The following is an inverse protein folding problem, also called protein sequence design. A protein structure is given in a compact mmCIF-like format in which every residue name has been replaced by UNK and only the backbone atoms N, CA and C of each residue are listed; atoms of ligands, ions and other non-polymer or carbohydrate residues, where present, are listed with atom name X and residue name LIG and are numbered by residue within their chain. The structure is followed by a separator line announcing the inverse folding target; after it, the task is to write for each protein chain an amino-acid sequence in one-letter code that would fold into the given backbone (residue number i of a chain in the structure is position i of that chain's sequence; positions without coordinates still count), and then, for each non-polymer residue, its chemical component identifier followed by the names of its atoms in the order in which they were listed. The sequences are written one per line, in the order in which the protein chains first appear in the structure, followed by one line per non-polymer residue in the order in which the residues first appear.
data_IF_587394418595
#
_entry.id   IF_587394418595
#
_cell.length_a   1.000
_cell.length_b   1.000
_cell.length_c   1.000
_cell.angle_alpha   90.00
_cell.angle_beta   90.00
_cell.angle_gamma   90.00
#
_symmetry.space_group_name_H-M   'P 1'
#
loop_
_entity.id
_entity.type
_entity.pdbx_description
1 polymer ?
#
# COMPACT_ATOMS: atom_id res chain seq x y z
N UNK A 1 9.89 28.68 -38.26
CA UNK A 1 10.63 28.52 -37.36
C UNK A 1 9.64 27.53 -36.08
N UNK A 2 10.56 26.44 -35.85
CA UNK A 2 9.70 25.75 -34.88
C UNK A 2 9.94 25.95 -33.12
N UNK A 3 9.13 26.49 -32.76
CA UNK A 3 9.13 26.65 -31.17
C UNK A 3 9.16 25.00 -30.23
N UNK A 4 9.86 24.37 -30.26
CA UNK A 4 9.81 22.83 -29.42
C UNK A 4 9.62 23.29 -27.78
N UNK A 5 8.20 23.46 -27.18
CA UNK A 5 8.41 23.43 -26.10
C UNK A 5 8.42 21.75 -25.14
N UNK A 6 10.01 21.68 -25.12
CA UNK A 6 9.68 21.07 -24.22
C UNK A 6 9.78 20.98 -22.81
N UNK A 7 7.88 21.12 -22.61
CA UNK A 7 7.42 20.58 -21.35
C UNK A 7 7.96 19.26 -20.39
N UNK A 8 8.86 19.26 -19.98
CA UNK A 8 9.24 18.30 -18.97
C UNK A 8 8.30 18.30 -17.99
N UNK A 9 7.95 16.90 -18.03
CA UNK A 9 6.86 16.74 -16.58
C UNK A 9 7.31 17.25 -15.17
N UNK A 10 6.82 18.04 -14.63
CA UNK A 10 6.81 17.84 -13.48
C UNK A 10 6.13 16.95 -13.02
N UNK A 11 7.09 16.17 -12.05
CA UNK A 11 6.51 14.86 -11.65
C UNK A 11 5.91 15.38 -10.31
N UNK A 12 4.59 15.16 -10.30
CA UNK A 12 3.35 15.33 -9.53
C UNK A 12 3.90 14.43 -8.38
N UNK A 13 4.23 14.73 -7.28
CA UNK A 13 4.92 13.53 -6.58
C UNK A 13 3.15 12.76 -6.38
N UNK A 14 3.53 11.30 -6.69
CA UNK A 14 2.42 10.23 -6.66
C UNK A 14 2.14 10.48 -4.89
N UNK A 15 0.59 10.52 -4.51
CA UNK A 15 0.39 10.45 -3.44
C UNK A 15 0.12 8.91 -2.36
N UNK A 16 0.44 9.00 -1.82
CA UNK A 16 0.59 7.87 -0.97
C UNK A 16 -0.10 6.35 -1.16
N UNK A 17 -1.65 6.90 -1.44
CA UNK A 17 -2.36 5.84 -1.63
C UNK A 17 -1.78 5.07 -3.16
N UNK A 18 -1.81 5.80 -3.86
CA UNK A 18 -1.25 5.74 -5.60
C UNK A 18 0.36 4.91 -5.39
N UNK A 19 0.94 5.22 -4.49
CA UNK A 19 2.29 4.53 -4.59
C UNK A 19 2.27 3.05 -3.51
N UNK A 20 1.01 3.06 -2.82
CA UNK A 20 0.75 1.95 -2.26
C UNK A 20 0.80 0.94 -3.33
N UNK A 21 -0.56 1.43 -3.79
CA UNK A 21 -1.31 0.66 -4.93
C UNK A 21 -0.09 -0.06 -6.27
N UNK A 22 0.56 1.00 -6.55
CA UNK A 22 1.30 0.21 -7.72
C UNK A 22 2.67 -0.81 -7.12
N UNK A 23 3.36 -0.11 -6.06
CA UNK A 23 4.38 -0.84 -5.19
C UNK A 23 4.05 -1.97 -4.35
N UNK A 24 2.90 -2.19 -4.11
CA UNK A 24 2.57 -3.28 -3.42
C UNK A 24 1.47 -3.78 -3.31
N UNK A 25 0.38 -3.32 -3.49
CA UNK A 25 -1.17 -4.33 -4.12
C UNK A 25 -0.91 -4.74 -5.50
N UNK A 26 -0.77 -4.21 -6.58
CA UNK A 26 -0.64 -4.36 -7.97
C UNK A 26 0.01 -5.72 -7.97
N UNK A 27 1.53 -5.29 -7.38
CA UNK A 27 2.52 -6.34 -7.20
C UNK A 27 1.91 -7.47 -6.50
N UNK A 28 1.46 -8.09 -5.71
CA UNK A 28 0.97 -8.81 -4.69
C UNK A 28 0.15 -9.66 -5.85
N UNK A 29 -1.23 -8.87 -6.55
CA UNK A 29 -1.74 -9.10 -7.33
C UNK A 29 -1.41 -10.08 -8.25
N UNK A 30 -0.27 -9.60 -8.76
CA UNK A 30 0.14 -10.24 -9.77
C UNK A 30 1.34 -11.40 -9.30
N UNK A 31 1.00 -11.70 -7.80
CA UNK A 31 2.30 -13.06 -7.31
C UNK A 31 3.58 -12.23 -7.26
N UNK A 32 3.88 -11.11 -8.15
CA UNK A 32 5.19 -10.76 -8.07
C UNK A 32 5.80 -9.81 -6.63
N UNK A 33 7.06 -9.83 -6.35
CA UNK A 33 7.42 -8.99 -5.16
C UNK A 33 7.36 -7.08 -5.79
N UNK A 34 7.14 -6.79 -3.81
CA UNK A 34 7.28 -5.26 -4.57
C UNK A 34 7.79 -4.66 -5.22
N UNK A 35 8.13 -3.46 -5.59
CA UNK A 35 8.37 -2.62 -6.41
C UNK A 35 9.27 -2.23 -5.58
N UNK A 36 10.75 -2.13 -5.68
CA UNK A 36 11.45 -1.18 -4.45
C UNK A 36 12.45 -0.31 -5.27
N UNK A 37 12.02 -0.57 -6.83
CA UNK A 37 13.13 0.88 -7.59
C UNK A 37 13.41 2.02 -6.87
N UNK A 38 14.38 3.09 -6.88
CA UNK A 38 14.47 4.15 -6.29
C UNK A 38 14.46 3.29 -4.53
N UNK A 39 14.95 2.51 -4.48
CA UNK A 39 14.47 2.94 -2.83
C UNK A 39 16.16 1.99 -2.23
N UNK A 40 16.69 2.45 -1.36
CA UNK A 40 17.76 2.07 -0.04
C UNK A 40 17.09 1.17 0.99
N UNK A 41 17.74 -0.34 0.93
CA UNK A 41 17.40 -0.46 2.22
C UNK A 41 18.06 -0.15 3.83
N UNK A 42 17.29 0.42 4.51
CA UNK A 42 17.68 0.56 5.39
C UNK A 42 17.90 -0.12 6.40
N UNK A 43 17.67 -1.09 6.89
CA UNK A 43 17.51 -2.30 7.53
C UNK A 43 16.81 -3.77 7.31
N UNK A 44 17.50 -4.58 8.04
CA UNK A 44 16.93 -6.03 7.84
C UNK A 44 17.02 -6.64 9.02
N UNK A 45 15.88 -7.07 9.56
CA UNK A 45 15.90 -8.14 10.90
C UNK A 45 14.97 -9.38 10.41
N UNK A 46 15.15 -10.39 10.48
CA UNK A 46 14.80 -11.60 10.67
C UNK A 46 13.40 -12.05 9.96
N UNK A 47 13.21 -11.82 8.72
CA UNK A 47 11.71 -12.05 8.34
C UNK A 47 10.99 -10.52 8.09
N UNK A 48 11.84 -9.72 7.77
CA UNK A 48 11.17 -8.18 7.84
C UNK A 48 12.64 -7.21 7.24
N UNK A 49 12.51 -6.39 5.86
CA UNK A 49 13.04 -5.65 5.52
C UNK A 49 12.61 -4.31 5.18
N UNK A 50 13.43 -3.35 5.78
CA UNK A 50 12.96 -1.86 5.53
C UNK A 50 13.57 -1.06 4.76
N UNK A 51 12.93 -0.89 3.80
CA UNK A 51 12.98 -0.10 2.42
C UNK A 51 13.05 1.75 2.75
N UNK A 52 13.90 2.37 2.62
CA UNK A 52 13.47 4.00 2.25
C UNK A 52 13.90 4.68 0.65
N UNK A 53 13.24 5.74 0.71
CA UNK A 53 13.12 6.58 -0.71
C UNK A 53 14.11 8.05 -0.11
N UNK A 54 14.29 8.81 -0.78
CA UNK A 54 14.79 9.82 -0.57
C UNK A 54 13.77 11.26 -0.52
N UNK A 55 12.48 10.67 -0.49
CA UNK A 55 11.31 11.33 -0.23
C UNK A 55 11.01 11.61 1.34
N UNK A 56 11.63 10.40 2.25
CA UNK A 56 11.01 10.07 3.21
C UNK A 56 9.88 9.14 3.43
N UNK A 57 9.59 8.16 2.45
CA UNK A 57 8.36 7.28 2.20
C UNK A 57 9.65 5.82 2.68
N UNK A 58 9.17 5.09 3.01
CA UNK A 58 9.42 3.99 3.84
C UNK A 58 8.44 2.75 3.34
N UNK A 59 9.03 1.64 2.82
CA UNK A 59 8.49 0.70 2.56
C UNK A 59 8.92 -0.79 3.52
N UNK A 60 8.05 -0.89 3.79
CA UNK A 60 7.98 -2.15 5.09
C UNK A 60 8.11 -3.48 4.22
N UNK A 61 8.58 -4.82 3.93
CA UNK A 61 8.62 -6.08 3.43
C UNK A 61 8.91 -7.37 4.04
N UNK A 62 8.04 -8.37 4.08
CA UNK A 62 8.07 -9.55 4.75
C UNK A 62 8.30 -10.44 3.52
N UNK A 63 9.55 -10.97 3.17
CA UNK A 63 9.98 -11.75 2.12
C UNK A 63 8.97 -12.93 2.43
N UNK A 64 8.48 -14.18 1.17
CA UNK A 64 7.77 -15.05 1.90
C UNK A 64 9.00 -16.32 1.63
N UNK A 65 8.72 -17.02 3.36
CA UNK A 65 9.79 -17.94 3.75
C UNK A 65 8.65 -18.58 4.23
N UNK A 66 9.33 -19.92 4.52
CA UNK A 66 8.62 -21.51 4.10
C UNK A 66 7.20 -20.90 5.26
N UNK A 67 7.38 -20.15 6.38
CA UNK A 67 6.34 -19.95 6.81
C UNK A 67 5.36 -18.83 6.84
N UNK A 68 6.28 -17.69 6.16
CA UNK A 68 5.93 -16.16 6.16
C UNK A 68 4.96 -15.71 4.81
N UNK A 69 3.78 -15.63 5.31
CA UNK A 69 3.15 -14.72 3.83
C UNK A 69 3.65 -13.31 3.49
N UNK A 70 3.65 -12.99 1.90
CA UNK A 70 4.11 -12.21 1.57
C UNK A 70 3.21 -10.74 2.09
N UNK A 71 3.77 -9.84 2.65
CA UNK A 71 3.01 -8.94 3.41
C UNK A 71 4.19 -7.54 2.96
N UNK A 72 4.01 -6.23 2.49
CA UNK A 72 3.87 -5.26 1.73
C UNK A 72 3.67 -3.74 2.36
N UNK A 73 3.68 -3.01 3.06
CA UNK A 73 3.56 -1.93 3.58
C UNK A 73 4.40 -0.32 3.19
N UNK A 74 3.58 0.57 3.30
CA UNK A 74 3.85 2.23 2.84
C UNK A 74 3.42 2.85 3.30
N UNK A 75 4.66 3.57 4.35
CA UNK A 75 4.79 4.60 5.51
C UNK A 75 5.38 5.92 4.95
N UNK A 76 4.92 6.72 5.85
CA UNK A 76 6.01 8.18 5.50
C UNK A 76 6.59 8.70 6.91
N UNK A 77 7.48 9.17 6.97
CA UNK A 77 8.53 9.54 8.16
C UNK A 77 7.54 11.00 8.70
N UNK A 78 7.79 11.75 7.31
CA UNK A 78 7.32 13.46 7.20
C UNK A 78 6.28 13.74 6.65
N UNK A 79 5.78 14.86 6.23
CA UNK A 79 5.00 15.78 6.75
C UNK A 79 4.54 14.81 4.84
N UNK A 80 3.11 14.36 4.62
CA UNK A 80 2.99 13.96 3.32
C UNK A 80 2.33 14.84 2.55
N UNK A 81 2.93 14.90 0.84
CA UNK A 81 2.64 16.07 0.03
C UNK A 81 1.23 15.25 -0.14
N UNK A 82 -0.05 15.96 0.29
CA UNK A 82 -0.94 15.74 -0.26
C UNK A 82 -1.73 14.45 0.52
N UNK A 83 -1.55 14.70 2.10
CA UNK A 83 -2.64 13.89 2.74
C UNK A 83 -3.89 13.54 2.40
N UNK A 84 -4.49 14.62 2.16
CA UNK A 84 -5.91 14.88 2.06
C UNK A 84 -6.21 13.92 0.48
N UNK A 85 -5.70 14.38 -0.72
CA UNK A 85 -5.87 13.78 -1.73
C UNK A 85 -5.39 12.04 -1.24
N UNK A 86 -4.59 11.23 -0.74
CA UNK A 86 -3.93 10.32 -0.36
C UNK A 86 -5.72 9.62 0.31
N UNK A 87 -5.86 10.34 1.45
CA UNK A 87 -7.20 9.95 2.31
C UNK A 87 -8.15 9.51 1.19
N UNK A 88 -8.56 10.60 0.37
CA UNK A 88 -9.78 10.38 -0.55
C UNK A 88 -9.71 9.34 -1.57
N UNK A 89 -8.40 9.00 -2.07
CA UNK A 89 -8.38 8.21 -3.11
C UNK A 89 -8.62 6.33 -2.30
N UNK A 90 -7.44 6.60 -0.93
CA UNK A 90 -8.25 5.29 0.24
C UNK A 90 -9.76 5.22 -0.05
N UNK A 91 -10.48 6.21 1.36
CA UNK A 91 -11.71 5.83 0.83
C UNK A 91 -12.40 5.33 -0.47
N UNK A 92 -12.25 6.53 -1.47
CA UNK A 92 -13.13 6.04 -3.21
C UNK A 92 -12.62 4.25 -3.05
N UNK A 93 -11.39 3.61 -3.04
CA UNK A 93 -11.09 3.01 -3.22
C UNK A 93 -12.00 1.57 -2.44
N UNK A 94 -11.83 1.74 -1.07
CA UNK A 94 -12.65 1.07 0.13
C UNK A 94 -13.89 0.69 -0.60
N UNK A 95 -14.20 2.13 -0.44
CA UNK A 95 -15.99 2.07 -0.86
C UNK A 95 -16.39 1.28 -2.07
N UNK A 96 -15.60 1.33 -3.14
CA UNK A 96 -15.72 0.21 -4.56
C UNK A 96 -15.72 -0.75 -4.02
N UNK A 97 -14.19 -1.65 -3.49
CA UNK A 97 -13.93 -2.92 -2.98
C UNK A 97 -15.53 -3.40 -2.31
N UNK A 98 -16.19 -3.12 -1.69
CA UNK A 98 -17.24 -3.44 -0.74
C UNK A 98 -18.55 -3.33 -1.47
N UNK A 99 -18.52 -2.28 -2.53
CA UNK A 99 -19.56 -2.87 -4.02
C UNK A 99 -19.54 -3.62 -4.96
N UNK A 100 -18.06 -4.01 -5.00
CA UNK A 100 -17.85 -4.91 -5.92
C UNK A 100 -17.57 -6.57 -5.86
N UNK A 101 -18.61 -7.04 -4.19
CA UNK A 101 -18.35 -8.20 -3.95
C UNK A 101 -16.99 -9.06 -3.78
N UNK A 102 -16.35 -8.42 -4.39
CA UNK A 102 -14.60 -9.14 -4.37
C UNK A 102 -14.05 -8.98 -3.44
N UNK A 103 -14.21 -8.20 -2.32
CA UNK A 103 -13.59 -7.74 -0.97
C UNK A 103 -15.09 -7.79 0.12
N UNK A 104 -14.45 -8.41 1.40
CA UNK A 104 -15.05 -8.46 2.51
C UNK A 104 -14.47 -7.60 3.59
N UNK A 105 -15.41 -7.09 4.65
CA UNK A 105 -14.35 -6.04 5.55
C UNK A 105 -14.45 -7.16 6.83
N UNK A 106 -13.19 -7.46 7.30
CA UNK A 106 -13.20 -8.28 8.22
C UNK A 106 -12.50 -7.48 9.53
N UNK A 107 -13.03 -6.14 9.50
CA UNK A 107 -12.02 -5.57 10.71
C UNK A 107 -13.14 -5.88 11.80
N UNK A 108 -14.61 -6.19 11.95
CA UNK A 108 -15.67 -6.15 12.89
C UNK A 108 -16.09 -5.29 13.29
N UNK A 109 -15.52 -3.89 12.70
CA UNK A 109 -16.35 -2.39 13.03
C UNK A 109 -16.62 -1.84 11.33
N UNK A 110 -17.72 -1.71 11.70
CA UNK A 110 -18.45 -1.28 10.07
C UNK A 110 -18.08 0.43 10.35
N UNK A 111 -17.58 0.99 9.96
CA UNK A 111 -17.54 2.64 10.03
C UNK A 111 -16.01 3.40 10.67
N UNK A 112 -15.07 2.84 10.32
CA UNK A 112 -13.90 4.03 11.02
C UNK A 112 -12.43 2.86 10.45
N UNK A 113 -11.79 3.88 9.98
CA UNK A 113 -10.48 3.94 9.90
C UNK A 113 -9.67 3.34 11.33
N UNK A 114 -8.93 2.20 11.48
CA UNK A 114 -8.42 1.29 10.24
C UNK A 114 -9.21 0.54 9.87
N UNK A 115 -9.73 0.12 8.35
CA UNK A 115 -10.34 -0.85 7.91
C UNK A 115 -9.39 -1.72 7.11
N UNK A 116 -9.72 -3.29 7.12
CA UNK A 116 -9.19 -4.07 6.81
C UNK A 116 -10.30 -4.96 6.17
N UNK A 117 -9.71 -5.07 4.31
CA UNK A 117 -10.80 -5.83 3.39
C UNK A 117 -9.93 -6.87 3.40
N UNK A 118 -10.71 -8.05 3.35
CA UNK A 118 -10.36 -9.45 2.33
C UNK A 118 -10.88 -10.12 1.21
N UNK A 119 -10.08 -10.51 -0.06
CA UNK A 119 -10.41 -10.29 -1.32
C UNK A 119 -11.17 -12.11 -1.07
N UNK A 120 -12.31 -11.58 -1.56
CA UNK A 120 -13.15 -12.62 -1.86
C UNK A 120 -12.64 -13.68 -3.29
N UNK A 121 -12.24 -12.98 -3.95
CA UNK A 121 -12.18 -13.70 -5.31
C UNK A 121 -10.82 -13.69 -5.74
N UNK A 122 -9.44 -13.95 -5.02
CA UNK A 122 -8.61 -14.40 -4.65
C UNK A 122 -8.18 -15.71 -4.75
N UNK A 123 -7.28 -16.19 -5.16
CA UNK A 123 -7.05 -17.85 -4.47
C UNK A 123 -6.12 -17.66 -3.46
N UNK A 124 -5.98 -19.06 -2.59
CA UNK A 124 -5.04 -18.98 -1.36
C UNK A 124 -3.50 -19.17 -1.67
N UNK A 125 -3.02 -18.35 -0.63
CA UNK A 125 -3.42 -17.60 0.21
C UNK A 125 -4.15 -16.11 0.26
N UNK A 126 -5.45 -16.12 0.99
CA UNK A 126 -6.20 -14.86 0.60
C UNK A 126 -5.65 -13.75 0.58
N UNK A 127 -5.65 -12.16 0.34
CA UNK A 127 -4.79 -11.19 0.29
C UNK A 127 -6.09 -10.37 1.08
N UNK A 128 -5.21 -9.61 2.43
CA UNK A 128 -5.62 -8.67 3.32
C UNK A 128 -5.09 -7.27 2.68
N UNK A 129 -5.72 -6.44 2.46
CA UNK A 129 -5.23 -4.86 2.68
C UNK A 129 -6.29 -4.63 3.97
N UNK A 130 -5.24 -3.78 4.77
CA UNK A 130 -5.05 -2.69 5.76
C UNK A 130 -5.11 -1.70 5.56
N UNK A 131 -6.01 -0.98 5.55
CA UNK A 131 -6.31 0.88 5.29
C UNK A 131 -6.43 1.59 6.79
N UNK A 132 -5.13 2.40 7.05
CA UNK A 132 -5.04 3.27 8.55
C UNK A 132 -4.88 4.70 7.61
N UNK A 133 -5.71 5.65 7.48
CA UNK A 133 -5.92 6.64 7.46
C UNK A 133 -5.99 6.96 8.32
N UNK A 134 -5.05 7.65 9.37
CA UNK A 134 -4.57 8.70 10.68
C UNK A 134 -5.88 9.57 10.71
N UNK A 135 -6.19 10.09 11.04
CA UNK A 135 -7.23 11.90 10.79
C UNK A 135 -6.64 12.86 11.73
N UNK A 136 -6.06 11.99 12.99
CA UNK A 136 -5.57 14.00 14.16
C UNK A 136 -3.88 13.77 13.79
N UNK A 137 -3.04 12.80 14.20
CA UNK A 137 -1.49 12.86 14.44
C UNK A 137 -0.52 12.40 13.41
N UNK A 138 -1.42 10.69 12.86
CA UNK A 138 -0.33 9.85 12.12
C UNK A 138 -0.31 9.61 10.57
N UNK A 139 0.88 9.48 10.26
CA UNK A 139 1.24 9.50 8.17
C UNK A 139 -0.43 8.18 8.27
N UNK A 140 -0.68 8.20 7.35
CA UNK A 140 -1.42 7.46 6.72
C UNK A 140 -0.66 5.74 6.11
N UNK A 141 -0.94 4.59 6.51
CA UNK A 141 -0.23 3.51 6.60
C UNK A 141 -1.21 2.60 6.31
N UNK A 142 -0.67 2.30 4.77
CA UNK A 142 -1.28 1.59 3.98
C UNK A 142 -0.87 -0.11 4.02
N UNK A 143 -1.25 -1.21 3.89
CA UNK A 143 -0.55 -2.55 4.20
C UNK A 143 -1.38 -3.77 3.14
N UNK A 144 -1.10 -4.22 2.44
CA UNK A 144 -1.12 -5.37 1.43
C UNK A 144 -0.31 -6.71 2.36
N UNK A 145 -1.23 -7.58 2.29
CA UNK A 145 -0.83 -9.04 2.86
C UNK A 145 -1.45 -10.26 2.45
N UNK A 146 -0.96 -11.57 2.43
CA UNK A 146 -1.47 -12.75 2.34
C UNK A 146 -1.65 -13.01 3.44
N UNK A 147 -3.08 -14.10 3.48
CA UNK A 147 -3.16 -14.55 4.83
C UNK A 147 -3.52 -16.41 4.56
N UNK A 148 -3.14 -17.35 5.22
CA UNK A 148 -3.40 -18.55 4.79
C UNK A 148 -4.90 -18.55 6.03
N UNK A 149 -5.66 -19.25 6.08
CA UNK A 149 -7.09 -19.23 6.87
C UNK A 149 -7.23 -20.77 7.17
N UNK A 150 -6.14 -21.23 7.88
CA UNK A 150 -5.61 -22.01 8.72
C UNK A 150 -5.21 -21.99 10.20
N UNK A 151 -5.98 -20.46 10.70
CA UNK A 151 -5.79 -20.97 12.14
C UNK A 151 -7.03 -21.21 12.72
#
# INVERSE_FOLDING_TARGET
MAAVFLLMPISALADAWSVFEARCLDRMAEVAPPDLNGMTLLGSVPGLDIWTAPSGMTVTTTAPGEDAALSCAVSWDRIIPDRQTSGDKAKAWTSEALRSDSWEDVTGTVSHSPITLRSTLWREPRMEVAVSVLEVEGHPRFVARETDLES
#
